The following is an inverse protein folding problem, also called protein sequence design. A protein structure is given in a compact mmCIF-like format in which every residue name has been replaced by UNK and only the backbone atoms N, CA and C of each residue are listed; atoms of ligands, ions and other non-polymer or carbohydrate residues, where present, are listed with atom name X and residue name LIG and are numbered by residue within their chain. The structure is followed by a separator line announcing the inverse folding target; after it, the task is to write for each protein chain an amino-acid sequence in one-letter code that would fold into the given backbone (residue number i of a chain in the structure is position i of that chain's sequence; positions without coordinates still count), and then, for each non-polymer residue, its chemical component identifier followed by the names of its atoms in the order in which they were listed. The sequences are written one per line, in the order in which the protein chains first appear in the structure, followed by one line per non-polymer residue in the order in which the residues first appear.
data_IF_713722761667
#
_entry.id   IF_713722761667
#
_cell.length_a   1.000
_cell.length_b   1.000
_cell.length_c   1.000
_cell.angle_alpha   90.00
_cell.angle_beta   90.00
_cell.angle_gamma   90.00
#
_symmetry.space_group_name_H-M   'P 1'
#
loop_
_entity.id
_entity.type
_entity.pdbx_description
1 polymer ?
#
# COMPACT_ATOMS: atom_id res chain seq x y z
N UNK A 1 34.09 -11.62 -20.14
CA UNK A 1 33.10 -12.73 -19.94
C UNK A 1 33.21 -13.42 -18.73
N UNK A 2 34.28 -13.93 -18.73
CA UNK A 2 34.69 -14.73 -17.55
C UNK A 2 34.08 -14.06 -15.88
N UNK A 3 34.87 -12.82 -15.84
CA UNK A 3 34.24 -12.35 -14.40
C UNK A 3 32.69 -11.93 -13.57
N UNK A 4 32.02 -11.93 -15.02
CA UNK A 4 30.27 -11.62 -14.60
C UNK A 4 29.64 -13.54 -14.24
N UNK A 5 30.23 -13.93 -14.91
CA UNK A 5 29.84 -15.97 -14.77
C UNK A 5 30.46 -15.93 -13.21
N UNK A 6 31.58 -15.76 -12.81
CA UNK A 6 31.66 -16.07 -11.25
C UNK A 6 30.83 -15.29 -10.35
N UNK A 7 30.38 -14.14 -10.41
CA UNK A 7 29.41 -13.37 -9.55
C UNK A 7 28.23 -13.72 -9.35
N UNK A 8 27.89 -14.04 -11.07
CA UNK A 8 26.56 -14.61 -10.71
C UNK A 8 26.63 -16.42 -10.32
N UNK A 9 27.69 -16.94 -10.20
CA UNK A 9 27.76 -18.19 -9.51
C UNK A 9 27.85 -18.08 -7.98
N UNK A 10 28.31 -16.88 -7.32
CA UNK A 10 28.58 -16.97 -6.49
C UNK A 10 27.14 -16.36 -5.45
N UNK A 11 26.52 -15.60 -6.28
CA UNK A 11 25.02 -15.09 -5.44
C UNK A 11 24.32 -16.67 -5.82
N UNK A 12 24.38 -17.68 -6.45
CA UNK A 12 23.45 -18.93 -6.52
C UNK A 12 23.90 -19.75 -5.57
N UNK A 13 24.89 -19.54 -5.06
CA UNK A 13 25.93 -20.34 -3.65
C UNK A 13 25.27 -19.97 -2.58
N UNK A 14 25.23 -18.65 -2.03
CA UNK A 14 24.98 -17.87 -1.03
C UNK A 14 22.72 -18.57 -0.58
N UNK A 15 22.40 -18.63 -1.70
CA UNK A 15 20.74 -19.37 -1.44
C UNK A 15 20.84 -20.50 -0.99
N UNK A 16 22.34 -21.36 -1.29
CA UNK A 16 21.67 -22.59 -0.29
C UNK A 16 21.51 -23.36 0.61
N UNK A 17 21.91 -21.79 1.77
CA UNK A 17 21.82 -23.01 3.04
C UNK A 17 21.11 -21.82 4.10
N UNK A 18 19.70 -22.48 4.03
CA UNK A 18 18.80 -22.88 5.07
C UNK A 18 17.39 -23.61 5.00
N UNK A 19 17.83 -24.84 4.86
CA UNK A 19 16.91 -25.79 5.40
C UNK A 19 17.95 -26.83 6.63
N UNK A 20 17.12 -26.50 7.30
CA UNK A 20 17.18 -26.77 8.93
C UNK A 20 15.81 -27.27 9.42
N UNK A 21 15.36 -28.64 9.17
CA UNK A 21 13.98 -29.31 9.55
C UNK A 21 13.78 -29.05 10.81
N UNK A 22 13.34 -27.83 11.02
CA UNK A 22 12.76 -28.05 13.05
C UNK A 22 11.81 -28.91 13.75
N UNK A 23 12.19 -29.50 14.22
CA UNK A 23 11.18 -30.73 14.92
C UNK A 23 9.92 -29.76 15.19
N UNK A 24 8.48 -30.30 15.11
CA UNK A 24 7.31 -29.74 15.12
C UNK A 24 7.59 -30.17 16.91
N UNK A 25 7.43 -29.38 17.16
CA UNK A 25 7.39 -28.97 19.01
C UNK A 25 5.32 -28.42 18.80
N UNK A 26 4.57 -29.70 19.29
CA UNK A 26 3.36 -29.10 19.51
C UNK A 26 2.58 -28.71 20.39
N UNK A 27 3.14 -27.40 20.50
CA UNK A 27 2.75 -26.44 21.07
C UNK A 27 1.46 -25.63 20.09
N UNK A 28 0.13 -25.99 20.39
CA UNK A 28 -1.00 -25.22 20.06
C UNK A 28 -1.12 -24.01 19.73
N UNK A 29 -0.23 -23.60 19.16
CA UNK A 29 -0.44 -21.82 19.00
C UNK A 29 -1.65 -21.60 18.44
N UNK A 30 -2.26 -20.54 19.72
CA UNK A 30 -3.64 -20.13 19.10
C UNK A 30 -3.35 -18.75 18.92
N UNK A 31 -3.08 -18.55 17.47
CA UNK A 31 -3.60 -17.11 16.76
C UNK A 31 -4.75 -16.49 17.52
N UNK A 32 -4.38 -15.84 18.43
CA UNK A 32 -5.57 -14.91 18.55
C UNK A 32 -5.47 -13.96 17.52
N UNK A 33 -6.20 -13.68 16.63
CA UNK A 33 -6.78 -12.28 16.10
C UNK A 33 -6.60 -11.15 16.20
N UNK A 34 -5.34 -10.77 16.35
CA UNK A 34 -5.33 -9.32 17.10
C UNK A 34 -6.35 -8.30 16.91
N UNK A 35 -6.99 -8.38 17.73
CA UNK A 35 -8.51 -7.31 17.55
C UNK A 35 -7.88 -5.83 17.78
N UNK A 36 -7.32 -5.54 16.52
CA UNK A 36 -7.27 -3.82 16.62
C UNK A 36 -8.41 -2.93 17.03
N UNK A 37 -8.18 -2.37 17.71
CA UNK A 37 -9.84 -1.24 18.04
C UNK A 37 -9.11 -0.34 17.59
N UNK A 38 -9.57 -0.22 16.61
CA UNK A 38 -9.60 1.27 15.68
C UNK A 38 -11.20 1.76 15.58
N UNK A 39 -11.00 2.88 16.63
CA UNK A 39 -11.93 3.92 16.83
C UNK A 39 -12.38 4.63 15.95
N UNK A 40 -11.26 5.07 15.03
CA UNK A 40 -11.57 5.27 13.49
C UNK A 40 -12.40 5.13 12.66
N UNK A 41 -12.23 3.58 13.14
CA UNK A 41 -13.26 3.01 11.54
C UNK A 41 -14.88 2.87 11.36
N UNK A 42 -15.32 2.93 11.05
CA UNK A 42 -16.86 2.86 10.95
C UNK A 42 -17.27 0.68 10.53
N UNK A 43 -18.02 0.83 11.37
CA UNK A 43 -18.40 -1.43 11.41
C UNK A 43 -20.18 -1.00 11.05
N UNK A 44 -20.43 -1.68 10.66
CA UNK A 44 -21.83 -2.23 10.53
C UNK A 44 -23.15 -1.43 10.87
N UNK A 45 -22.93 -1.33 12.43
CA UNK A 45 -23.59 -0.57 13.60
C UNK A 45 -23.35 1.01 13.66
N UNK A 46 -22.26 1.59 12.99
CA UNK A 46 -22.06 2.83 13.00
C UNK A 46 -22.68 3.61 11.52
N UNK A 47 -23.54 4.56 11.69
CA UNK A 47 -24.46 5.29 10.59
C UNK A 47 -23.91 5.61 9.90
N UNK A 48 -22.98 5.44 9.01
CA UNK A 48 -22.10 5.67 8.03
C UNK A 48 -21.68 5.49 6.80
N UNK A 49 -21.75 5.48 5.74
CA UNK A 49 -21.66 5.16 4.13
C UNK A 49 -20.21 4.94 4.43
N UNK A 50 -19.78 2.85 4.24
CA UNK A 50 -18.16 2.96 4.45
C UNK A 50 -18.19 1.75 3.15
N UNK A 51 -16.84 1.96 2.80
CA UNK A 51 -16.18 0.97 2.10
C UNK A 51 -15.06 -0.18 2.34
N UNK A 52 -15.31 -1.21 2.61
CA UNK A 52 -13.74 -1.71 3.04
C UNK A 52 -13.24 -2.58 1.84
N UNK A 53 -11.91 -2.06 1.39
CA UNK A 53 -11.17 -3.05 0.37
C UNK A 53 -9.84 -3.59 1.11
N UNK A 54 -9.99 -4.37 1.20
CA UNK A 54 -8.56 -5.68 1.63
C UNK A 54 -7.67 -5.99 0.84
N UNK A 55 -6.35 -6.40 1.43
CA UNK A 55 -5.25 -6.72 0.53
C UNK A 55 -5.77 -7.47 -0.59
N UNK A 56 -6.17 -8.31 -0.29
CA UNK A 56 -6.28 -9.53 -2.08
C UNK A 56 -7.14 -8.52 -3.28
N UNK A 57 -7.79 -7.62 -3.10
CA UNK A 57 -8.66 -6.58 -3.85
C UNK A 57 -7.80 -5.35 -4.30
N UNK A 58 -6.97 -5.01 -3.51
CA UNK A 58 -5.42 -3.73 -3.55
C UNK A 58 -4.95 -4.42 -4.52
N UNK A 59 -4.17 -6.36 -4.05
CA UNK A 59 -3.32 -6.88 -5.05
C UNK A 59 -3.66 -7.03 -6.25
N UNK A 60 -4.88 -7.19 -6.32
CA UNK A 60 -5.22 -7.50 -7.76
C UNK A 60 -5.49 -6.13 -8.79
N UNK A 61 -5.97 -4.86 -7.89
CA UNK A 61 -5.97 -3.96 -8.93
C UNK A 61 -4.79 -3.14 -9.15
N UNK A 62 -4.06 -3.23 -8.23
CA UNK A 62 -2.38 -2.23 -7.80
C UNK A 62 -1.35 -3.07 -9.14
N UNK A 63 -1.55 -2.52 -10.33
CA UNK A 63 -0.46 -2.56 -11.35
C UNK A 63 0.33 -1.48 -11.81
N UNK A 64 0.43 -0.35 -10.23
CA UNK A 64 1.12 0.79 -10.72
C UNK A 64 0.77 1.91 -10.21
N UNK A 65 -0.59 2.01 -10.72
CA UNK A 65 -1.14 3.05 -10.34
C UNK A 65 -1.48 3.56 -9.17
N UNK A 66 -1.48 5.31 -8.71
CA UNK A 66 -1.12 5.43 -7.36
C UNK A 66 -2.84 5.37 -6.84
N UNK A 67 -2.50 5.42 -5.43
CA UNK A 67 -3.93 5.40 -4.80
C UNK A 67 -5.28 5.71 -4.52
N UNK A 68 -5.44 6.96 -5.38
CA UNK A 68 -6.39 7.43 -5.72
C UNK A 68 -7.16 6.49 -6.90
N UNK A 69 -6.53 5.81 -8.17
CA UNK A 69 -6.54 5.04 -8.60
C UNK A 69 -7.50 3.64 -8.51
N UNK A 70 -6.72 3.16 -6.96
CA UNK A 70 -7.16 2.21 -6.83
C UNK A 70 -9.00 2.14 -5.84
N UNK A 71 -8.96 3.72 -6.06
CA UNK A 71 -10.64 3.98 -4.89
C UNK A 71 -11.07 4.25 -6.61
N UNK A 72 -10.54 4.15 -7.67
CA UNK A 72 -11.83 4.79 -8.90
C UNK A 72 -13.38 3.52 -8.65
N UNK A 73 -13.07 2.24 -8.45
CA UNK A 73 -13.89 2.08 -7.94
C UNK A 73 -14.83 2.04 -6.55
N UNK A 74 -14.56 3.08 -6.04
CA UNK A 74 -15.54 3.16 -4.99
C UNK A 74 -16.62 3.81 -5.27
N UNK A 75 -17.99 4.09 -4.76
CA UNK A 75 -18.80 4.39 -4.98
C UNK A 75 -18.73 6.46 -4.88
N UNK A 76 -19.20 6.86 -5.57
CA UNK A 76 -19.17 8.64 -5.24
C UNK A 76 -17.29 9.15 -5.31
N UNK A 77 -16.41 8.09 -5.73
CA UNK A 77 -15.43 8.59 -5.98
C UNK A 77 -14.91 8.83 -7.55
N UNK A 78 -14.27 10.39 -7.15
CA UNK A 78 -13.67 10.38 -9.12
C UNK A 78 -11.97 10.87 -8.92
N UNK A 79 -11.45 10.21 -9.71
CA UNK A 79 -10.10 10.52 -9.95
C UNK A 79 -9.23 11.09 -11.05
N UNK A 80 -8.24 12.18 -10.94
CA UNK A 80 -7.47 12.58 -12.04
C UNK A 80 -6.20 12.29 -12.11
N UNK A 81 -5.65 12.73 -13.28
CA UNK A 81 -3.86 12.25 -13.74
C UNK A 81 -3.41 13.35 -14.72
N UNK A 82 -2.60 14.01 -14.15
CA UNK A 82 -1.97 15.15 -14.89
C UNK A 82 -1.10 14.33 -15.93
N UNK A 83 -0.89 13.48 -15.67
CA UNK A 83 0.39 12.31 -16.86
C UNK A 83 -0.92 11.84 -17.45
N UNK A 84 -2.28 11.07 -17.32
CA UNK A 84 -2.89 10.86 -17.92
C UNK A 84 -3.16 9.05 -17.43
N UNK A 85 -1.65 8.64 -17.03
CA UNK A 85 -1.83 7.47 -16.48
C UNK A 85 -1.87 6.52 -15.67
N UNK A 86 -2.43 7.39 -14.48
CA UNK A 86 -2.55 7.35 -13.12
C UNK A 86 -1.53 6.57 -12.23
N UNK A 87 -0.25 7.71 -12.29
CA UNK A 87 0.93 7.45 -11.80
C UNK A 87 1.27 9.42 -12.46
N UNK A 88 2.04 9.52 -10.62
CA UNK A 88 2.58 10.87 -10.33
C UNK A 88 1.78 12.08 -9.73
N UNK A 89 1.24 12.81 -10.26
CA UNK A 89 0.17 14.07 -9.82
C UNK A 89 -1.56 13.63 -9.94
N UNK A 90 -1.44 12.72 -9.35
CA UNK A 90 -3.33 12.24 -9.14
C UNK A 90 -3.76 12.60 -8.11
N UNK A 91 -5.18 13.35 -8.39
CA UNK A 91 -6.16 13.66 -7.49
C UNK A 91 -7.50 13.10 -7.13
N UNK A 92 -7.98 13.07 -5.96
CA UNK A 92 -8.98 12.39 -5.54
C UNK A 92 -10.28 13.12 -5.31
N UNK A 93 -11.69 13.11 -5.58
CA UNK A 93 -12.76 13.49 -4.79
C UNK A 93 -13.43 12.36 -4.70
N UNK A 94 -14.29 12.83 -3.51
CA UNK A 94 -15.64 11.77 -3.06
C UNK A 94 -16.61 12.57 -2.64
N UNK A 95 -17.98 12.45 -2.98
CA UNK A 95 -18.97 12.94 -3.26
C UNK A 95 -18.71 14.28 -4.00
N UNK A 96 -17.86 14.79 -4.55
CA UNK A 96 -17.66 16.50 -5.24
C UNK A 96 -16.83 16.98 -4.24
N UNK A 97 -16.33 16.59 -3.36
CA UNK A 97 -15.46 17.28 -2.33
C UNK A 97 -14.21 17.22 -2.84
N UNK A 98 -13.15 18.33 -2.68
CA UNK A 98 -11.85 17.84 -3.14
C UNK A 98 -11.13 17.42 -1.95
N UNK A 99 -9.83 17.44 -2.04
CA UNK A 99 -8.66 16.33 -1.40
C UNK A 99 -8.12 17.16 -0.23
N UNK A 100 -8.98 18.73 -0.03
CA UNK A 100 -8.98 19.72 1.66
C UNK A 100 -9.54 19.05 2.09
N UNK A 101 -11.06 18.24 1.79
CA UNK A 101 -11.82 17.98 2.75
C UNK A 101 -12.42 16.67 3.39
N UNK A 102 -10.81 15.84 2.42
CA UNK A 102 -10.76 14.05 2.74
C UNK A 102 -9.42 14.29 3.79
N UNK A 103 -9.80 13.76 5.07
CA UNK A 103 -8.77 13.19 5.87
C UNK A 103 -8.14 11.75 5.34
N UNK A 104 -7.09 11.62 5.40
CA UNK A 104 -6.47 10.54 5.46
C UNK A 104 -5.46 10.24 6.23
N UNK A 105 -5.23 8.94 6.83
CA UNK A 105 -5.07 8.12 7.73
C UNK A 105 -3.62 6.86 7.58
N UNK A 106 -2.78 7.22 8.27
CA UNK A 106 -1.87 5.59 7.88
C UNK A 106 -1.78 5.27 9.30
N UNK A 107 -2.39 4.06 9.49
CA UNK A 107 -2.29 3.51 11.32
C UNK A 107 -2.05 4.52 11.94
N UNK A 108 -3.78 5.01 12.08
CA UNK A 108 -4.02 6.34 12.96
C UNK A 108 -3.54 7.38 12.68
N UNK A 109 -2.56 7.81 11.87
CA UNK A 109 -1.60 8.93 11.90
C UNK A 109 -1.90 9.74 10.49
N UNK A 110 -2.58 11.34 10.72
CA UNK A 110 -3.01 11.82 9.70
C UNK A 110 -2.00 11.86 8.79
N UNK A 111 -2.02 11.72 7.24
CA UNK A 111 -0.66 11.96 5.88
C UNK A 111 -1.21 13.13 5.50
N UNK A 112 -2.27 14.09 5.56
CA UNK A 112 -2.75 15.50 4.96
C UNK A 112 -1.72 16.32 5.62
N UNK A 113 -0.99 17.04 4.60
CA UNK A 113 -0.16 18.01 4.60
C UNK A 113 -0.85 19.41 5.38
N UNK A 114 0.42 19.72 6.61
CA UNK A 114 -0.33 20.50 7.50
C UNK A 114 -0.46 21.97 6.59
N UNK A 115 0.24 22.39 5.50
CA UNK A 115 -0.73 23.69 4.92
C UNK A 115 -1.59 23.98 3.98
N UNK A 116 -1.86 22.25 2.86
CA UNK A 116 -2.51 22.92 1.75
C UNK A 116 -3.56 21.43 2.05
N UNK A 117 -3.38 20.87 3.50
CA UNK A 117 -4.55 19.78 4.02
C UNK A 117 -5.26 18.63 2.90
N UNK A 118 -3.57 18.77 1.75
CA UNK A 118 -4.17 17.66 1.08
C UNK A 118 -2.94 16.69 1.19
N UNK A 119 -3.51 15.24 0.18
CA UNK A 119 -2.31 14.25 0.22
C UNK A 119 -1.79 14.68 -0.72
N UNK A 120 -0.27 14.31 -0.87
CA UNK A 120 0.62 14.31 -2.69
C UNK A 120 0.48 12.88 -2.46
N UNK A 121 -0.33 12.56 -3.36
CA UNK A 121 0.06 11.07 -3.39
C UNK A 121 1.59 10.73 -4.33
N UNK A 122 1.94 11.25 -5.04
CA UNK A 122 3.09 11.11 -5.28
C UNK A 122 4.46 10.92 -4.50
N UNK A 123 3.93 10.81 -3.50
CA UNK A 123 5.04 11.00 -2.26
C UNK A 123 5.00 9.27 -2.16
N UNK A 124 3.93 8.78 -2.38
CA UNK A 124 3.25 7.79 -1.69
C UNK A 124 3.42 6.18 -2.75
N UNK A 125 4.32 6.26 -3.19
CA UNK A 125 4.35 5.90 -4.91
C UNK A 125 4.49 3.80 -3.98
N UNK A 126 3.84 3.54 -4.66
CA UNK A 126 3.12 2.01 -4.70
C UNK A 126 2.78 1.76 -2.93
N UNK A 127 2.24 2.51 -2.35
CA UNK A 127 2.45 2.57 -0.73
C UNK A 127 1.07 1.73 -0.70
N UNK A 128 0.52 1.03 -1.53
CA UNK A 128 -1.03 0.27 -1.49
C UNK A 128 -0.17 -1.25 -1.26
N UNK A 129 0.84 -1.77 -2.13
CA UNK A 129 1.63 -2.61 -1.79
C UNK A 129 2.08 -2.75 -0.06
N UNK A 130 1.97 -2.14 0.53
CA UNK A 130 2.29 -1.92 2.31
C UNK A 130 1.13 -2.24 2.76
N UNK A 131 -0.22 -1.92 2.07
CA UNK A 131 -1.51 -1.93 2.77
C UNK A 131 -2.24 -2.96 3.26
N UNK A 132 -2.42 -3.59 4.34
CA UNK A 132 -3.13 -4.77 4.56
C UNK A 132 -4.53 -4.06 4.18
N UNK A 133 -5.34 -3.54 4.43
CA UNK A 133 -6.44 -2.87 4.47
C UNK A 133 -7.04 -1.40 4.32
N UNK A 134 -7.94 -0.54 3.68
CA UNK A 134 -8.62 0.68 3.54
C UNK A 134 -9.76 0.43 3.63
N UNK A 135 -10.44 1.56 4.29
CA UNK A 135 -11.58 2.13 4.62
C UNK A 135 -11.87 3.19 4.28
N UNK A 136 -12.96 3.21 3.30
CA UNK A 136 -13.38 4.47 2.56
C UNK A 136 -14.34 5.23 3.32
N UNK A 137 -14.80 5.76 3.85
CA UNK A 137 -15.83 6.19 4.85
C UNK A 137 -16.75 7.91 4.43
N UNK A 138 -17.65 8.16 3.61
CA UNK A 138 -18.19 8.45 2.82
C UNK A 138 -18.61 9.61 3.55
N UNK A 139 -18.20 11.04 3.40
CA UNK A 139 -19.21 12.16 4.25
C UNK A 139 -18.77 12.36 5.36
N UNK A 140 -19.30 13.23 6.49
CA UNK A 140 -18.77 13.50 7.88
C UNK A 140 -18.02 12.47 8.29
N UNK A 141 -18.08 11.25 8.69
CA UNK A 141 -17.81 9.93 9.40
C UNK A 141 -17.72 10.18 10.64
N UNK A 142 -16.74 9.37 11.47
CA UNK A 142 -16.85 9.88 12.91
C UNK A 142 -16.57 10.57 13.22
N UNK A 143 -16.50 11.59 14.19
CA UNK A 143 -15.69 12.60 14.97
C UNK A 143 -14.32 12.69 15.59
N UNK A 144 -13.99 11.08 15.41
CA UNK A 144 -12.35 11.15 15.36
C UNK A 144 -11.51 11.30 14.29
N UNK A 145 -12.15 11.86 13.35
CA UNK A 145 -11.60 11.82 11.96
C UNK A 145 -10.77 13.48 11.92
N UNK A 146 -11.76 13.83 12.98
CA UNK A 146 -10.94 15.48 12.60
C UNK A 146 -12.44 16.08 11.58
N UNK A 147 -11.88 17.79 11.98
CA UNK A 147 -12.52 18.78 11.50
C UNK A 147 -12.41 18.42 9.55
N UNK A 148 -11.33 18.40 9.35
CA UNK A 148 -11.02 18.38 7.91
C UNK A 148 -12.02 17.43 7.38
N UNK A 149 -12.62 16.39 7.92
CA UNK A 149 -12.91 15.17 7.01
C UNK A 149 -14.51 15.43 6.89
N UNK A 150 -14.87 15.79 6.26
CA UNK A 150 -16.22 16.21 6.01
C UNK A 150 -16.48 15.75 4.92
N UNK A 151 -15.99 15.62 3.70
CA UNK A 151 -16.31 15.15 2.34
C UNK A 151 -16.08 13.18 2.74
N UNK A 152 -14.95 13.00 2.80
CA UNK A 152 -14.57 11.64 3.14
C UNK A 152 -13.35 11.44 4.08
N UNK A 153 -13.19 10.40 4.58
CA UNK A 153 -11.95 9.69 5.16
C UNK A 153 -11.98 8.53 4.52
N UNK A 154 -10.32 8.39 4.83
CA UNK A 154 -9.56 7.42 4.24
C UNK A 154 -8.58 7.08 5.56
N UNK A 155 -9.05 5.29 6.18
CA UNK A 155 -7.95 4.90 6.77
C UNK A 155 -7.72 4.03 6.38
N UNK A 156 -6.02 3.79 6.10
CA UNK A 156 -5.17 2.60 5.68
C UNK A 156 -4.49 1.62 7.22
N UNK A 157 -4.32 0.64 6.94
CA UNK A 157 -3.97 0.03 7.74
C UNK A 157 -2.50 -0.58 6.82
N UNK A 158 -1.34 -0.26 7.23
CA UNK A 158 -0.51 -1.31 7.42
C UNK A 158 0.24 -2.64 7.63
N UNK A 159 0.93 -3.68 6.90
CA UNK A 159 1.42 -4.85 7.19
C UNK A 159 0.62 -5.45 7.82
N UNK A 160 0.74 -6.58 7.64
CA UNK A 160 0.43 -8.33 8.09
C UNK A 160 2.25 -8.65 8.85
N UNK A 161 2.13 -8.61 10.27
CA UNK A 161 3.20 -9.50 11.14
C UNK A 161 2.88 -10.84 10.03
N UNK A 162 4.20 -11.20 9.37
CA UNK A 162 4.57 -12.61 9.31
C UNK A 162 5.24 -12.83 10.11
N UNK A 163 4.59 -14.33 10.04
CA UNK A 163 5.32 -15.67 11.22
C UNK A 163 6.46 -16.06 10.78
N UNK A 164 6.18 -16.46 9.37
CA UNK A 164 7.42 -17.42 8.41
C UNK A 164 8.25 -16.38 7.73
N UNK A 165 9.31 -16.41 7.20
CA UNK A 165 10.29 -15.68 6.25
C UNK A 165 9.59 -16.05 5.16
N UNK A 166 9.54 -15.16 4.69
CA UNK A 166 9.26 -14.85 3.21
C UNK A 166 9.56 -13.86 1.70
N UNK A 167 9.76 -14.03 0.61
CA UNK A 167 9.84 -12.89 -0.36
C UNK A 167 9.16 -13.39 -1.30
N UNK A 168 8.77 -11.63 -1.89
CA UNK A 168 7.37 -11.74 -2.97
C UNK A 168 8.00 -10.89 -3.75
N UNK A 169 7.91 -11.16 -5.28
CA UNK A 169 8.44 -9.90 -6.66
C UNK A 169 6.64 -9.99 -7.30
N UNK A 170 6.91 -8.45 -7.59
CA UNK A 170 5.74 -8.23 -7.73
C UNK A 170 5.60 -7.05 -9.19
N UNK A 171 5.74 -7.52 -10.32
CA UNK A 171 5.68 -7.23 -11.68
C UNK A 171 4.66 -7.15 -12.65
N UNK A 172 4.75 -6.02 -13.41
CA UNK A 172 3.40 -5.15 -14.45
C UNK A 172 3.87 -4.26 -15.94
N UNK A 173 3.25 -4.60 -16.59
CA UNK A 173 3.69 -4.36 -17.57
C UNK A 173 2.49 -3.63 -18.29
N UNK A 174 2.15 -2.18 -18.79
CA UNK A 174 0.93 -1.94 -19.74
C UNK A 174 1.21 -0.92 -20.43
N UNK A 175 0.11 0.14 -20.72
CA UNK A 175 0.18 1.05 -21.84
C UNK A 175 1.11 2.20 -21.47
N UNK A 176 1.36 2.76 -22.23
CA UNK A 176 3.01 3.68 -22.41
C UNK A 176 4.20 3.53 -21.33
N UNK A 177 4.70 2.26 -22.06
CA UNK A 177 5.67 1.81 -21.22
C UNK A 177 5.85 1.75 -19.62
N UNK A 178 4.26 1.80 -19.42
CA UNK A 178 4.37 1.55 -17.88
C UNK A 178 4.62 0.17 -17.40
N UNK A 179 5.74 0.71 -16.46
CA UNK A 179 5.98 -0.13 -15.89
C UNK A 179 6.39 -0.21 -14.24
N UNK A 180 6.09 -1.74 -13.46
CA UNK A 180 6.16 -1.99 -11.99
C UNK A 180 6.91 -2.75 -11.66
N UNK A 181 8.07 -2.45 -10.71
CA UNK A 181 8.80 -3.93 -9.85
C UNK A 181 8.61 -3.63 -8.96
N UNK A 182 8.09 -4.31 -7.74
CA UNK A 182 8.01 -4.40 -6.53
C UNK A 182 8.67 -5.64 -5.68
N UNK A 183 9.81 -5.60 -5.08
CA UNK A 183 10.40 -6.59 -3.98
C UNK A 183 9.47 -6.59 -2.73
N UNK A 184 9.48 -7.54 -1.93
CA UNK A 184 8.90 -7.33 -0.54
C UNK A 184 9.82 -8.54 0.05
N UNK A 185 10.03 -8.42 0.82
CA UNK A 185 11.59 -9.49 1.99
C UNK A 185 10.74 -9.43 3.45
N UNK A 186 10.65 -10.39 4.15
CA UNK A 186 10.47 -10.70 5.61
C UNK A 186 11.17 -11.88 6.19
N UNK A 187 11.73 -11.47 7.44
CA UNK A 187 12.44 -12.23 7.88
C UNK A 187 11.27 -13.34 8.64
N UNK A 188 10.07 -12.91 8.62
CA UNK A 188 9.20 -13.90 10.08
C UNK A 188 9.75 -13.32 11.19
N UNK A 189 9.49 -14.41 12.46
CA UNK A 189 9.15 -13.82 13.95
C UNK A 189 10.93 -14.90 13.78
N UNK A 190 11.87 -13.52 14.58
CA UNK A 190 13.10 -14.48 14.95
C UNK A 190 12.87 -14.26 16.33
N UNK A 191 13.19 -15.09 17.00
CA UNK A 191 13.57 -16.25 18.63
C UNK A 191 11.99 -15.32 19.44
N UNK A 192 10.47 -15.46 18.67
CA UNK A 192 9.56 -15.09 19.18
C UNK A 192 9.49 -13.51 19.58
N UNK A 193 10.58 -12.37 19.20
CA UNK A 193 10.11 -11.01 19.57
C UNK A 193 10.62 -9.89 18.34
N UNK A 194 11.09 -10.41 17.08
CA UNK A 194 11.75 -9.59 16.50
C UNK A 194 11.34 -9.96 14.96
N UNK A 195 10.61 -8.90 14.70
CA UNK A 195 10.25 -9.11 12.89
C UNK A 195 10.63 -8.20 12.04
N UNK A 196 11.51 -8.43 10.64
CA UNK A 196 11.66 -7.23 9.89
C UNK A 196 11.04 -7.66 8.56
N UNK A 197 10.42 -6.36 7.97
CA UNK A 197 9.67 -6.22 6.58
C UNK A 197 10.42 -5.29 5.83
N UNK A 198 10.54 -5.15 4.52
CA UNK A 198 11.03 -4.62 4.15
C UNK A 198 10.04 -4.81 2.51
N UNK A 199 10.18 -3.49 1.71
CA UNK A 199 9.69 -3.66 0.53
C UNK A 199 10.39 -2.47 -0.39
N UNK A 200 10.87 -2.72 -1.78
CA UNK A 200 11.35 -1.78 -2.40
C UNK A 200 10.55 -1.72 -3.96
N UNK A 201 10.40 -0.75 -4.09
CA UNK A 201 9.38 -0.36 -5.78
C UNK A 201 10.41 0.43 -6.91
N UNK A 202 9.70 0.32 -8.07
CA UNK A 202 10.31 0.98 -8.89
C UNK A 202 9.18 1.17 -10.05
N UNK A 203 8.37 2.33 -10.04
CA UNK A 203 7.83 2.30 -11.04
C UNK A 203 7.90 3.38 -12.23
N UNK A 204 7.75 3.29 -13.08
CA UNK A 204 8.42 4.22 -14.29
C UNK A 204 6.85 4.22 -15.67
N UNK A 205 6.66 5.57 -16.37
CA UNK A 205 5.83 5.45 -17.34
C UNK A 205 5.97 6.98 -18.54
N UNK A 206 6.15 6.37 -19.37
CA UNK A 206 6.31 8.08 -20.84
C UNK A 206 4.92 8.73 -20.19
N UNK A 207 3.58 8.47 -19.77
CA UNK A 207 2.25 8.57 -19.92
C UNK A 207 1.54 8.80 -20.63
N UNK A 208 0.34 9.31 -20.60
CA UNK A 208 -0.97 9.33 -21.72
C UNK A 208 -0.26 10.66 -22.80
N UNK A 209 0.04 11.60 -21.62
CA UNK A 209 0.55 13.27 -22.65
C UNK A 209 1.58 13.23 -22.74
N UNK A 210 2.16 13.83 -23.81
CA UNK A 210 3.54 14.14 -24.30
C UNK A 210 4.41 15.05 -23.64
N UNK A 211 5.80 14.49 -22.81
CA UNK A 211 6.34 14.70 -22.05
C UNK A 211 5.75 14.40 -20.87
N UNK A 212 4.95 14.24 -20.43
CA UNK A 212 4.43 13.68 -18.61
C UNK A 212 4.88 12.23 -18.74
N UNK A 213 6.34 12.18 -18.80
CA UNK A 213 7.01 10.76 -17.97
C UNK A 213 7.28 10.86 -16.53
N UNK A 214 6.80 9.88 -16.25
CA UNK A 214 7.59 10.08 -14.32
C UNK A 214 8.14 8.52 -13.87
N UNK A 215 8.97 8.67 -13.23
CA UNK A 215 9.64 7.91 -12.94
C UNK A 215 9.90 7.77 -11.16
N UNK A 216 9.34 6.53 -10.11
CA UNK A 216 9.17 7.25 -8.93
C UNK A 216 10.25 5.32 -8.17
N UNK A 217 10.54 5.91 -7.16
CA UNK A 217 11.05 4.75 -6.31
C UNK A 217 10.89 5.13 -4.90
N UNK A 218 10.34 3.66 -4.39
CA UNK A 218 9.84 3.88 -3.14
C UNK A 218 10.26 2.49 -2.09
N UNK A 219 10.33 2.75 -0.89
CA UNK A 219 11.13 1.91 0.18
C UNK A 219 10.20 1.85 1.44
N UNK A 220 9.80 0.53 2.02
CA UNK A 220 8.89 0.96 2.94
C UNK A 220 10.05 -0.31 3.70
N UNK A 221 9.78 -0.07 5.53
CA UNK A 221 10.46 -0.80 6.21
C UNK A 221 9.63 -0.84 7.70
#
# INVERSE_FOLDING_TARGET
MKRHAMATCLLMAALGVCAQTQEQDSLRVINLQEVEVISTRATNSTPVAFTNIGKEQLKKQNFGQDLPYLLSMTPSAITTSDAGAGVGYTTLRVRGTDGTRINVTANGIPINDAESHTVFWVNLPDFASSVKEMQVQRGAGTSTNGAGAFGASINMQTGDFSMKPYAEFNGSYGSFHTHKETVKVGTGLINNHWSFDARLSNISTDGYIDRASVGLNSYFL
#
